data_IF_042206991494
#
_entry.id   IF_042206991494
#
_cell.length_a   1.000
_cell.length_b   1.000
_cell.length_c   1.000
_cell.angle_alpha   90.00
_cell.angle_beta   90.00
_cell.angle_gamma   90.00
#
_symmetry.space_group_name_H-M   'P 1'
#
loop_
_entity.id
_entity.type
_entity.pdbx_description
1 polymer ?
#
# COMPACT_ATOMS: atom_id res chain seq x y z
N UNK A 1 19.98 -30.42 21.15
CA UNK A 1 19.75 -28.97 22.38
C UNK A 1 18.77 -28.38 21.53
N UNK A 2 17.73 -27.94 22.54
CA UNK A 2 16.33 -27.47 22.30
C UNK A 2 17.30 -26.33 21.58
N UNK A 3 16.89 -26.16 20.59
CA UNK A 3 16.47 -24.50 19.75
C UNK A 3 15.73 -23.05 20.11
N UNK A 4 16.58 -22.71 21.02
CA UNK A 4 16.80 -21.69 21.73
C UNK A 4 16.02 -20.45 20.69
N UNK A 5 14.96 -19.70 21.03
CA UNK A 5 13.98 -18.73 20.45
C UNK A 5 14.90 -17.72 19.96
N UNK A 6 15.06 -17.21 18.69
CA UNK A 6 15.44 -16.24 18.55
C UNK A 6 15.17 -14.83 18.93
N UNK A 7 16.32 -14.42 19.62
CA UNK A 7 16.80 -12.95 20.54
C UNK A 7 16.43 -11.89 19.91
N UNK A 8 15.05 -10.95 20.13
CA UNK A 8 15.51 -9.55 19.36
C UNK A 8 16.60 -8.88 19.91
N UNK A 9 17.19 -8.55 18.41
CA UNK A 9 18.29 -7.35 19.07
C UNK A 9 17.73 -5.90 18.38
N UNK A 10 17.85 -4.94 19.23
CA UNK A 10 17.63 -3.59 18.29
C UNK A 10 18.76 -3.46 17.30
N UNK A 11 18.40 -2.68 16.21
CA UNK A 11 19.47 -2.42 15.44
C UNK A 11 18.82 -0.74 15.14
N UNK A 12 19.95 -0.09 15.55
CA UNK A 12 19.69 1.77 15.33
C UNK A 12 20.05 1.99 14.26
N UNK A 13 19.33 1.76 13.02
CA UNK A 13 19.89 2.38 11.69
C UNK A 13 18.32 3.03 11.63
N UNK A 14 18.48 4.44 10.88
CA UNK A 14 17.34 5.21 10.20
C UNK A 14 17.31 5.07 8.83
N UNK A 15 18.22 3.96 8.01
CA UNK A 15 17.96 3.50 6.98
C UNK A 15 17.03 2.31 6.85
N UNK A 16 17.49 1.78 8.31
CA UNK A 16 17.08 0.05 8.20
C UNK A 16 15.63 0.06 7.41
N UNK A 17 15.62 -0.84 6.45
CA UNK A 17 14.25 -1.48 6.18
C UNK A 17 14.08 -2.70 6.59
N UNK A 18 12.69 -3.17 7.31
CA UNK A 18 12.87 -4.52 7.26
C UNK A 18 12.30 -5.27 5.98
N UNK A 19 11.91 -6.68 5.98
CA UNK A 19 11.27 -7.41 4.94
C UNK A 19 9.73 -7.13 4.48
N UNK A 20 9.42 -5.77 5.46
CA UNK A 20 7.80 -5.55 4.71
C UNK A 20 8.29 -4.30 4.41
N UNK A 21 7.64 -4.12 3.39
CA UNK A 21 7.11 -2.54 3.24
C UNK A 21 5.91 -2.13 3.66
N UNK A 22 5.46 -1.07 4.48
CA UNK A 22 4.23 -0.85 4.66
C UNK A 22 3.44 0.32 4.56
N UNK A 23 2.37 1.01 4.62
CA UNK A 23 1.61 1.83 4.06
C UNK A 23 0.52 2.17 5.31
N UNK A 24 0.08 3.30 5.76
CA UNK A 24 -1.30 3.50 6.65
C UNK A 24 -1.52 5.02 5.66
N UNK A 25 -3.09 5.01 5.90
CA UNK A 25 -3.77 6.35 5.32
C UNK A 25 -5.41 6.24 6.34
N UNK A 26 -5.29 7.31 6.39
CA UNK A 26 -6.99 7.82 6.97
C UNK A 26 -6.97 9.32 5.82
N UNK A 27 -8.83 9.04 5.43
CA UNK A 27 -8.81 10.21 4.70
C UNK A 27 -10.20 10.95 5.38
N UNK A 28 -10.72 11.83 5.35
CA UNK A 28 -12.20 12.04 5.98
C UNK A 28 -13.38 12.26 4.63
N UNK A 29 -14.34 11.23 4.67
CA UNK A 29 -15.35 11.19 3.87
C UNK A 29 -15.42 12.44 3.48
N UNK A 30 -15.85 13.41 3.84
CA UNK A 30 -16.28 15.23 3.77
C UNK A 30 -15.70 15.31 2.93
N UNK A 31 -14.07 15.24 2.83
CA UNK A 31 -13.24 15.92 2.30
C UNK A 31 -13.23 15.29 0.64
N UNK A 32 -13.33 13.92 0.36
CA UNK A 32 -13.57 13.18 -0.70
C UNK A 32 -15.00 13.78 -1.59
N UNK A 33 -15.92 14.18 -0.51
CA UNK A 33 -17.13 14.65 -0.79
C UNK A 33 -17.44 16.12 -1.67
N UNK A 34 -16.51 17.10 -0.98
CA UNK A 34 -16.54 18.39 -1.26
C UNK A 34 -15.59 18.22 -2.79
N UNK A 35 -14.40 17.68 -2.73
CA UNK A 35 -13.54 17.18 -3.84
C UNK A 35 -14.39 16.94 -5.20
N UNK A 36 -15.31 15.91 -4.89
CA UNK A 36 -16.47 15.57 -6.38
C UNK A 36 -17.23 17.10 -6.77
N UNK A 37 -18.32 17.77 -5.67
CA UNK A 37 -18.66 18.58 -5.82
C UNK A 37 -18.00 20.00 -6.19
N UNK A 38 -16.94 19.99 -6.60
CA UNK A 38 -16.02 21.04 -6.75
C UNK A 38 -15.67 20.88 -8.24
N UNK A 39 -15.12 19.57 -9.11
CA UNK A 39 -14.31 19.20 -9.54
C UNK A 39 -14.82 17.66 -10.59
N UNK A 40 -16.32 17.12 -9.82
CA UNK A 40 -16.99 16.51 -10.55
C UNK A 40 -16.09 14.80 -11.04
N UNK A 41 -16.21 15.03 -12.55
CA UNK A 41 -15.64 13.74 -12.69
C UNK A 41 -14.43 13.84 -13.55
N UNK A 42 -13.84 15.35 -13.75
CA UNK A 42 -12.23 15.31 -13.88
C UNK A 42 -11.37 14.67 -12.36
N UNK A 43 -11.80 14.87 -11.26
CA UNK A 43 -11.28 14.46 -10.09
C UNK A 43 -11.68 12.62 -10.33
N UNK A 44 -12.53 12.56 -10.74
CA UNK A 44 -12.94 10.92 -10.70
C UNK A 44 -11.87 10.31 -11.89
N UNK A 45 -11.88 10.63 -13.01
CA UNK A 45 -10.74 10.23 -14.08
C UNK A 45 -9.28 10.58 -13.76
N UNK A 46 -8.99 11.71 -12.83
CA UNK A 46 -7.68 11.74 -12.69
C UNK A 46 -7.03 10.49 -11.26
N UNK A 47 -8.00 10.07 -10.79
CA UNK A 47 -7.76 9.68 -9.35
C UNK A 47 -8.23 7.81 -9.95
N UNK A 48 -9.15 7.44 -9.94
CA UNK A 48 -9.61 6.36 -10.09
C UNK A 48 -9.33 5.85 -11.49
N UNK A 49 -9.19 4.85 -11.93
CA UNK A 49 -9.46 3.68 -12.93
C UNK A 49 -10.58 3.54 -13.61
N UNK A 50 -10.83 3.15 -14.64
CA UNK A 50 -12.27 2.97 -15.48
C UNK A 50 -12.95 1.89 -14.37
N UNK A 51 -12.40 0.86 -14.32
CA UNK A 51 -12.97 -0.17 -13.19
C UNK A 51 -13.31 0.12 -11.73
N UNK A 52 -12.43 1.49 -11.10
CA UNK A 52 -13.16 1.47 -10.08
C UNK A 52 -14.21 2.40 -9.89
N UNK A 53 -14.29 3.43 -11.09
CA UNK A 53 -15.17 4.41 -11.32
C UNK A 53 -16.86 3.47 -12.03
N UNK A 54 -16.16 2.79 -12.49
CA UNK A 54 -17.78 1.48 -12.50
C UNK A 54 -18.24 0.92 -11.83
N UNK A 55 -17.72 0.61 -10.78
CA UNK A 55 -17.87 -0.30 -9.63
C UNK A 55 -18.28 0.68 -8.07
N UNK A 56 -17.46 1.42 -8.23
CA UNK A 56 -17.67 2.58 -6.74
C UNK A 56 -18.02 4.01 -7.23
N UNK A 57 -18.02 4.33 -8.38
CA UNK A 57 -17.79 6.08 -8.81
C UNK A 57 -19.33 6.74 -7.68
N UNK A 58 -20.54 5.95 -7.36
CA UNK A 58 -21.72 6.43 -6.58
C UNK A 58 -21.32 6.56 -5.38
N UNK A 59 -20.44 6.20 -4.39
CA UNK A 59 -20.10 5.93 -3.07
C UNK A 59 -19.02 6.17 -2.83
N UNK A 60 -19.07 7.60 -2.35
CA UNK A 60 -18.15 8.33 -1.60
C UNK A 60 -17.12 7.77 -0.72
N UNK A 61 -18.24 6.96 -0.01
CA UNK A 61 -16.96 6.54 1.21
C UNK A 61 -16.24 4.89 0.89
N UNK A 62 -16.81 4.70 -0.38
CA UNK A 62 -15.86 3.52 -1.31
C UNK A 62 -14.90 4.50 -2.27
N UNK A 63 -15.15 5.46 -2.71
CA UNK A 63 -14.10 6.40 -3.21
C UNK A 63 -12.91 6.59 -1.89
N UNK A 64 -13.48 7.39 -1.07
CA UNK A 64 -12.48 7.69 0.20
C UNK A 64 -12.04 6.47 0.69
N UNK A 65 -12.13 5.13 0.47
CA UNK A 65 -11.19 3.93 0.97
C UNK A 65 -10.12 3.67 -0.12
N UNK A 66 -10.64 4.43 -1.19
CA UNK A 66 -9.67 3.68 -2.32
C UNK A 66 -8.54 5.15 -2.45
N UNK A 67 -9.06 6.44 -2.12
CA UNK A 67 -8.37 6.89 -1.96
C UNK A 67 -7.37 7.09 -1.04
N UNK A 68 -7.04 6.62 -0.04
CA UNK A 68 -6.85 5.86 1.27
C UNK A 68 -5.89 4.67 0.78
N UNK A 69 -5.97 3.75 0.08
CA UNK A 69 -5.43 3.28 -0.36
C UNK A 69 -4.56 3.10 -1.55
N UNK A 70 -4.84 4.20 -2.17
CA UNK A 70 -3.60 4.50 -3.01
C UNK A 70 -2.68 5.03 -2.37
N UNK A 71 -2.83 6.16 -1.11
CA UNK A 71 -1.90 7.11 -0.60
C UNK A 71 -1.01 6.25 0.37
N UNK A 72 -1.42 5.28 0.67
CA UNK A 72 -0.83 4.06 1.66
C UNK A 72 0.49 3.39 0.60
N UNK A 73 -0.49 3.12 0.03
CA UNK A 73 0.33 2.18 -1.33
C UNK A 73 1.54 3.49 -2.10
N UNK A 74 1.62 4.50 -1.81
CA UNK A 74 2.58 5.19 -1.98
C UNK A 74 3.64 5.67 -1.09
N UNK A 75 2.96 5.34 0.12
CA UNK A 75 3.87 5.53 1.28
C UNK A 75 4.95 3.96 1.03
N UNK A 76 4.30 2.98 0.74
CA UNK A 76 4.99 1.75 1.02
C UNK A 76 5.97 1.53 -0.07
N UNK A 77 5.80 2.23 -1.23
CA UNK A 77 6.81 2.39 -2.29
C UNK A 77 7.86 3.73 -2.32
N UNK A 78 7.55 4.44 -0.86
CA UNK A 78 9.02 5.14 -0.47
C UNK A 78 9.00 6.36 -1.33
N UNK A 79 8.00 6.31 -2.47
CA UNK A 79 8.05 7.74 -3.25
C UNK A 79 7.15 9.31 -2.50
N UNK A 80 6.28 8.79 -2.10
CA UNK A 80 5.32 9.71 -2.15
C UNK A 80 4.67 9.60 -3.10
N UNK A 81 3.80 10.88 -3.51
CA UNK A 81 2.64 10.65 -4.38
C UNK A 81 3.82 11.55 -5.94
N UNK A 82 5.09 11.20 -5.51
CA UNK A 82 5.89 11.97 -6.81
C UNK A 82 6.51 10.77 -7.59
N UNK A 83 6.03 11.14 -9.50
CA UNK A 83 6.43 10.31 -10.03
C UNK A 83 5.43 9.26 -10.67
N UNK A 84 4.60 9.38 -9.08
CA UNK A 84 3.40 8.02 -9.72
C UNK A 84 2.22 8.06 -10.27
N UNK A 85 1.36 8.00 -10.87
CA UNK A 85 0.35 8.80 -10.96
C UNK A 85 -1.18 7.96 -10.40
N UNK A 86 -1.97 8.80 -9.90
CA UNK A 86 -2.66 8.05 -8.78
C UNK A 86 -3.96 6.32 -10.03
N UNK A 87 -3.70 6.34 -11.49
CA UNK A 87 -4.92 5.55 -11.56
C UNK A 87 -3.80 4.05 -11.74
N UNK A 88 -2.12 4.51 -11.41
CA UNK A 88 -1.16 3.24 -11.42
C UNK A 88 -1.39 2.30 -10.45
N UNK A 89 -1.99 3.03 -9.44
CA UNK A 89 -2.66 1.81 -8.31
C UNK A 89 -3.86 1.39 -8.18
N UNK A 90 -4.49 0.90 -8.74
CA UNK A 90 -5.62 0.03 -8.83
C UNK A 90 -6.02 -0.86 -7.84
N UNK A 91 -7.35 -0.44 -6.97
CA UNK A 91 -7.92 -1.07 -5.98
C UNK A 91 -9.06 -1.51 -6.43
N UNK A 92 -9.21 -3.17 -6.49
CA UNK A 92 -10.24 -3.58 -6.93
C UNK A 92 -10.37 -5.12 -5.78
N UNK A 93 -11.70 -5.24 -6.07
CA UNK A 93 -12.77 -6.76 -5.16
C UNK A 93 -12.20 -7.81 -6.10
N UNK A 94 -11.87 -8.85 -5.28
CA UNK A 94 -11.32 -9.95 -6.05
C UNK A 94 -12.93 -10.64 -6.15
N UNK A 95 -12.92 -11.94 -6.32
CA UNK A 95 -14.25 -12.87 -7.01
C UNK A 95 -15.02 -12.84 -5.13
N UNK A 96 -14.46 -12.68 -4.08
CA UNK A 96 -14.72 -13.24 -2.92
C UNK A 96 -14.96 -11.48 -2.19
N UNK A 97 -14.81 -10.49 -2.37
CA UNK A 97 -15.12 -9.65 -1.92
C UNK A 97 -13.39 -8.90 -1.16
N UNK A 98 -12.78 -9.47 -1.24
CA UNK A 98 -11.26 -8.90 -0.59
C UNK A 98 -10.80 -7.69 -2.07
N UNK A 99 -10.47 -6.95 -1.20
CA UNK A 99 -9.87 -5.94 -1.92
C UNK A 99 -8.06 -6.41 -2.39
N UNK A 100 -7.82 -5.48 -3.45
CA UNK A 100 -6.29 -6.23 -4.20
C UNK A 100 -6.14 -5.24 -4.68
N UNK A 101 -4.65 -4.84 -4.38
CA UNK A 101 -3.78 -3.74 -4.64
C UNK A 101 -3.41 -4.48 -6.22
N UNK A 102 -3.99 -4.05 -7.64
CA UNK A 102 -2.94 -3.23 -8.51
C UNK A 102 -2.07 -2.70 -9.45
N UNK A 103 -0.61 -2.95 -9.21
CA UNK A 103 0.18 -1.96 -9.23
C UNK A 103 0.34 -1.74 -11.10
N UNK A 104 0.28 -0.80 -11.84
CA UNK A 104 0.53 -0.45 -12.71
C UNK A 104 1.87 0.58 -13.66
N UNK A 105 2.36 0.27 -14.55
CA UNK A 105 3.30 1.94 -15.04
C UNK A 105 4.63 2.09 -14.18
N UNK A 106 4.93 3.12 -13.91
CA UNK A 106 5.81 3.37 -13.12
C UNK A 106 5.55 2.77 -11.63
N UNK A 107 4.23 2.92 -11.43
CA UNK A 107 4.25 2.11 -9.84
C UNK A 107 4.85 0.96 -9.65
N UNK A 108 4.63 0.16 -10.52
CA UNK A 108 5.14 -1.47 -11.22
C UNK A 108 6.67 -1.57 -11.01
N UNK A 109 7.31 -0.75 -12.32
CA UNK A 109 8.50 -0.07 -12.09
C UNK A 109 9.21 0.34 -10.75
N UNK A 110 8.44 0.90 -9.91
CA UNK A 110 9.09 1.09 -8.39
C UNK A 110 9.25 -0.08 -7.45
N UNK A 111 7.69 -0.77 -7.60
CA UNK A 111 8.02 -1.93 -6.53
C UNK A 111 9.06 -2.82 -6.93
N UNK A 112 9.77 -3.21 -8.48
CA UNK A 112 10.65 -4.20 -9.04
C UNK A 112 11.66 -3.47 -8.65
N UNK A 113 12.02 -2.05 -8.61
CA UNK A 113 13.65 -1.28 -7.74
C UNK A 113 13.92 -1.82 -6.27
N UNK A 114 12.26 -1.55 -5.99
CA UNK A 114 12.61 -2.06 -4.35
C UNK A 114 12.45 -3.50 -3.87
N UNK A 115 12.34 -4.25 -4.82
CA UNK A 115 11.99 -5.80 -4.70
C UNK A 115 10.71 -6.21 -4.08
N UNK A 116 10.04 -5.47 -4.44
CA UNK A 116 8.53 -5.82 -3.66
C UNK A 116 7.96 -6.90 -4.72
N UNK A 117 7.32 -8.06 -3.95
CA UNK A 117 7.19 -9.27 -4.19
C UNK A 117 5.51 -9.25 -4.59
N UNK A 118 5.03 -8.96 -3.70
CA UNK A 118 3.48 -9.18 -3.58
C UNK A 118 2.87 -8.23 -2.43
N UNK A 119 1.56 -7.44 -2.74
CA UNK A 119 1.11 -6.81 -1.88
C UNK A 119 -0.48 -7.00 -1.12
N UNK A 120 -0.75 -6.98 -0.07
CA UNK A 120 -1.59 -7.28 0.69
C UNK A 120 -2.47 -5.86 1.34
N UNK A 121 -3.79 -5.60 1.09
CA UNK A 121 -4.42 -4.60 1.73
C UNK A 121 -5.65 -4.68 2.21
N UNK A 122 -5.71 -3.61 2.99
CA UNK A 122 -7.14 -3.73 4.17
C UNK A 122 -7.98 -2.60 4.00
N UNK A 123 -9.13 -2.45 4.14
CA UNK A 123 -10.27 -1.19 3.83
C UNK A 123 -11.42 -0.94 4.61
N UNK A 124 -11.30 -0.36 5.74
CA UNK A 124 -12.44 0.15 6.45
C UNK A 124 -13.04 1.17 6.17
N UNK A 125 -14.14 1.96 6.78
CA UNK A 125 -14.51 3.09 6.64
C UNK A 125 -15.52 3.14 7.92
N UNK A 126 -15.70 4.17 8.53
CA UNK A 126 -16.93 4.93 9.49
C UNK A 126 -17.41 5.51 8.75
N UNK A 127 -18.93 6.55 9.70
CA UNK A 127 -19.28 7.34 8.88
C UNK A 127 -18.64 8.84 8.72
N UNK A 128 -17.45 9.15 9.44
CA UNK A 128 -16.90 10.37 8.84
C UNK A 128 -15.38 9.78 8.37
N UNK A 129 -14.53 9.28 8.58
CA UNK A 129 -13.43 8.36 7.92
C UNK A 129 -13.05 7.18 7.21
N UNK A 130 -12.34 7.17 6.23
CA UNK A 130 -11.89 5.51 5.16
C UNK A 130 -10.22 5.65 5.83
N UNK A 131 -10.26 4.51 5.66
CA UNK A 131 -8.71 4.19 5.87
C UNK A 131 -8.51 2.83 5.41
N UNK A 132 -7.29 3.16 5.06
CA UNK A 132 -6.07 1.70 4.89
C UNK A 132 -4.99 0.86 4.68
N UNK A 133 -4.45 0.31 4.80
CA UNK A 133 -3.65 -0.07 5.12
C UNK A 133 -3.01 -1.42 4.29
N UNK A 134 -1.94 -0.96 3.91
CA UNK A 134 -0.61 -1.86 2.48
C UNK A 134 0.26 -2.61 3.21
N UNK A 135 0.73 -3.65 3.15
CA UNK A 135 1.55 -4.68 3.26
C UNK A 135 2.33 -4.91 1.85
N UNK A 136 3.69 -4.43 1.60
CA UNK A 136 4.66 -5.05 0.74
C UNK A 136 5.60 -6.30 1.33
N UNK A 137 5.70 -7.10 0.54
CA UNK A 137 6.89 -8.59 1.25
C UNK A 137 8.06 -7.85 -0.30
N UNK A 138 8.85 -7.53 0.24
CA UNK A 138 10.26 -7.58 -0.12
C UNK A 138 11.05 -9.28 -0.19
N UNK A 139 11.57 -9.11 -1.76
CA UNK A 139 12.51 -10.18 -1.76
C UNK A 139 13.53 -10.11 -0.42
N UNK A 140 13.66 -11.75 0.33
CA UNK A 140 14.94 -11.14 1.34
C UNK A 140 16.37 -11.72 0.39
N UNK A 141 16.95 -10.86 0.54
CA UNK A 141 18.54 -11.48 0.21
C UNK A 141 18.59 -12.66 1.13
N UNK A 142 19.00 -13.85 -0.06
CA UNK A 142 19.39 -14.88 0.36
C UNK A 142 20.54 -15.03 2.11
N UNK A 143 21.57 -14.12 1.27
CA UNK A 143 22.83 -13.74 2.11
C UNK A 143 22.95 -12.87 3.35
N UNK A 144 21.72 -12.38 3.71
CA UNK A 144 21.00 -11.78 4.70
C UNK A 144 20.53 -13.03 6.40
N UNK A 145 20.58 -14.21 5.91
CA UNK A 145 20.39 -15.35 6.68
C UNK A 145 21.57 -15.70 7.02
N UNK A 146 22.52 -16.48 6.37
CA UNK A 146 23.65 -16.82 6.19
C UNK A 146 24.35 -16.13 7.26
N UNK A 147 24.72 -14.61 6.93
CA UNK A 147 25.60 -14.04 7.59
C UNK A 147 25.03 -13.22 9.14
N UNK A 148 24.15 -13.94 9.06
CA UNK A 148 23.50 -13.75 10.77
C UNK A 148 23.22 -14.64 11.38
N UNK A 149 23.25 -15.78 10.68
CA UNK A 149 23.52 -17.63 11.72
C UNK A 149 24.96 -17.49 11.63
N UNK A 150 25.73 -17.18 10.90
CA UNK A 150 27.58 -17.34 10.96
C UNK A 150 28.13 -16.44 12.02
N UNK A 151 27.70 -15.37 12.30
CA UNK A 151 27.66 -14.59 13.38
C UNK A 151 27.12 -14.80 15.06
N UNK A 152 26.57 -15.97 14.98
CA UNK A 152 25.81 -16.48 16.22
C UNK A 152 26.47 -18.20 16.04
N UNK A 153 27.15 -18.05 15.71
CA UNK A 153 27.86 -19.60 15.59
C UNK A 153 29.43 -19.97 15.83
N UNK A 154 30.08 -18.61 16.15
CA UNK A 154 31.05 -17.98 16.78
C UNK A 154 31.05 -17.43 17.88
#
# INVERSE_FOLDING_TARGET
MPNEPARYVPVFDSERTGALAVGIDIIEIARIQRTLDDFGDRFLRRVFTERERERYGERVSELAARFAAKEATSKALGTGIRGIRWREMEIVSNRRGKPVLVLHGQAAARAAQLGLLAFDVSLTHSRTDAMAFVVGLKAVPADGLDSELSRLAT
#
